data_IF_507454950388
#
_entry.id   IF_507454950388
#
_cell.length_a   1.000
_cell.length_b   1.000
_cell.length_c   1.000
_cell.angle_alpha   90.00
_cell.angle_beta   90.00
_cell.angle_gamma   90.00
#
_symmetry.space_group_name_H-M   'P 1'
#
loop_
_entity.id
_entity.type
_entity.pdbx_description
1 polymer ?
#
# COMPACT_ATOMS: atom_id res chain seq x y z
N UNK A 1 22.90 -35.12 46.04
CA UNK A 1 22.56 -34.94 47.72
C UNK A 1 22.27 -33.63 47.87
N UNK A 2 20.76 -33.56 48.26
CA UNK A 2 19.85 -34.48 48.73
C UNK A 2 19.50 -34.02 50.26
N UNK A 3 18.66 -33.48 50.09
CA UNK A 3 17.73 -33.19 51.56
C UNK A 3 16.62 -31.68 51.29
N UNK A 4 15.38 -31.92 51.41
CA UNK A 4 14.54 -33.27 51.94
C UNK A 4 13.74 -31.97 52.97
N UNK A 5 12.76 -31.29 52.41
CA UNK A 5 11.94 -31.03 53.37
C UNK A 5 10.34 -31.15 53.16
N UNK A 6 10.05 -32.43 53.64
CA UNK A 6 8.23 -32.44 53.45
C UNK A 6 7.82 -31.90 54.90
N UNK A 7 6.48 -31.31 54.38
CA UNK A 7 5.29 -31.99 54.48
C UNK A 7 4.12 -30.90 54.55
N UNK A 8 3.10 -30.56 54.51
CA UNK A 8 1.91 -30.74 54.99
C UNK A 8 0.99 -30.34 53.78
N UNK A 9 0.06 -31.95 53.98
CA UNK A 9 -1.17 -32.01 52.72
C UNK A 9 -2.21 -32.32 53.40
N UNK A 10 -3.74 -31.24 53.96
CA UNK A 10 -4.61 -32.06 54.12
C UNK A 10 -5.78 -31.44 53.08
N UNK A 11 -6.98 -32.18 52.65
CA UNK A 11 -8.07 -32.41 51.52
C UNK A 11 -8.75 -31.34 52.11
N UNK A 12 -9.74 -31.32 51.32
CA UNK A 12 -10.82 -32.18 50.83
C UNK A 12 -11.51 -30.94 50.34
N UNK A 13 -12.56 -31.78 48.61
CA UNK A 13 -13.93 -31.43 48.07
C UNK A 13 -13.55 -30.55 46.64
N UNK A 14 -13.98 -31.51 45.55
CA UNK A 14 -15.01 -32.21 45.61
C UNK A 14 -16.31 -32.04 44.62
N UNK A 15 -15.92 -31.81 43.46
CA UNK A 15 -17.38 -31.98 42.44
C UNK A 15 -16.71 -31.79 40.75
N UNK A 16 -16.83 -33.06 40.53
CA UNK A 16 -16.68 -33.32 38.76
C UNK A 16 -18.02 -32.00 38.41
N UNK A 17 -18.35 -31.40 37.18
CA UNK A 17 -19.19 -31.51 36.03
C UNK A 17 -18.31 -31.47 34.97
N UNK A 18 -18.72 -32.33 34.21
CA UNK A 18 -18.23 -32.65 32.80
C UNK A 18 -19.09 -31.65 32.04
N UNK A 19 -18.07 -30.34 30.99
CA UNK A 19 -18.51 -29.95 30.32
C UNK A 19 -17.32 -30.07 28.99
N UNK A 20 -17.30 -31.00 28.62
CA UNK A 20 -16.55 -31.34 27.40
C UNK A 20 -17.26 -30.37 26.27
N UNK A 21 -16.91 -28.75 26.15
CA UNK A 21 -17.17 -28.31 25.22
C UNK A 21 -16.14 -28.89 23.78
N UNK A 22 -17.29 -29.36 22.65
CA UNK A 22 -16.75 -29.75 21.84
C UNK A 22 -16.33 -28.89 21.01
N UNK A 23 -14.93 -28.47 20.79
CA UNK A 23 -14.44 -27.57 19.94
C UNK A 23 -15.14 -27.93 18.49
N UNK A 24 -15.90 -26.43 18.10
CA UNK A 24 -16.59 -26.93 16.49
C UNK A 24 -14.96 -26.95 15.80
N UNK A 25 -15.60 -27.75 14.56
CA UNK A 25 -14.15 -27.51 13.66
C UNK A 25 -14.46 -25.96 13.35
N UNK A 26 -13.06 -25.13 13.24
CA UNK A 26 -13.03 -24.07 12.53
C UNK A 26 -13.60 -24.76 10.90
N UNK A 27 -14.12 -24.43 10.29
CA UNK A 27 -14.51 -24.55 8.88
C UNK A 27 -13.24 -23.93 8.62
N UNK A 28 -12.53 -24.84 7.68
CA UNK A 28 -11.55 -23.78 6.77
C UNK A 28 -11.94 -23.14 6.01
N UNK A 29 -12.49 -21.76 5.75
CA UNK A 29 -12.62 -21.07 5.42
C UNK A 29 -11.79 -20.97 3.71
N UNK A 30 -12.83 -21.19 2.86
CA UNK A 30 -12.32 -21.62 1.24
C UNK A 30 -10.93 -20.39 1.12
N UNK A 31 -9.82 -21.09 1.17
CA UNK A 31 -8.76 -19.99 0.78
C UNK A 31 -9.27 -19.35 -0.26
N UNK A 32 -8.50 -17.82 -0.01
CA UNK A 32 -9.05 -16.88 -1.29
C UNK A 32 -8.09 -16.83 -2.14
N UNK A 33 -8.56 -16.85 -3.16
CA UNK A 33 -7.76 -17.26 -4.27
C UNK A 33 -6.44 -16.35 -4.14
N UNK A 34 -5.73 -17.08 -4.42
CA UNK A 34 -3.78 -16.10 -4.23
C UNK A 34 -3.81 -15.20 -5.69
N UNK A 35 -4.28 -14.18 -5.73
CA UNK A 35 -4.06 -13.49 -7.21
C UNK A 35 -2.99 -12.48 -7.33
N UNK A 36 -2.44 -12.94 -8.23
CA UNK A 36 -1.15 -11.91 -7.93
C UNK A 36 -1.10 -10.48 -8.35
N UNK A 37 -0.01 -9.86 -8.50
CA UNK A 37 -0.26 -8.29 -9.07
C UNK A 37 -0.59 -8.56 -10.33
N UNK A 38 -0.13 -9.57 -11.31
CA UNK A 38 0.65 -9.11 -12.72
C UNK A 38 -1.15 -9.59 -12.89
N UNK A 39 -1.70 -10.67 -12.56
CA UNK A 39 -3.32 -11.35 -12.81
C UNK A 39 -4.27 -10.34 -12.35
N UNK A 40 -4.20 -9.30 -11.15
CA UNK A 40 -5.00 -8.24 -11.46
C UNK A 40 -4.50 -7.38 -11.81
N UNK A 41 -3.57 -7.03 -12.53
CA UNK A 41 -2.94 -5.79 -13.66
C UNK A 41 -3.96 -5.83 -14.91
N UNK A 42 -3.73 -7.29 -15.33
CA UNK A 42 -4.20 -7.35 -16.72
C UNK A 42 -5.74 -8.02 -17.15
N UNK A 43 -6.22 -7.78 -15.73
CA UNK A 43 -7.83 -7.17 -15.73
C UNK A 43 -8.42 -5.99 -15.68
N UNK A 44 -7.34 -4.87 -15.50
CA UNK A 44 -8.08 -3.71 -15.53
C UNK A 44 -7.93 -3.47 -17.09
N UNK A 45 -9.29 -2.80 -17.56
CA UNK A 45 -9.63 -2.67 -19.10
C UNK A 45 -9.67 -1.10 -19.23
N UNK A 46 -8.76 -0.65 -20.16
CA UNK A 46 -8.05 0.71 -20.34
C UNK A 46 -9.36 1.60 -20.68
N UNK A 47 -10.90 1.25 -21.39
CA UNK A 47 -11.87 1.90 -21.66
C UNK A 47 -12.60 2.09 -20.72
N UNK A 48 -13.03 0.73 -19.39
CA UNK A 48 -13.64 1.07 -18.90
C UNK A 48 -13.24 2.56 -17.69
N UNK A 49 -11.87 1.89 -17.46
CA UNK A 49 -10.64 3.55 -17.02
C UNK A 49 -11.32 4.78 -17.24
N UNK A 50 -10.82 4.27 -18.76
CA UNK A 50 -10.56 5.60 -19.35
C UNK A 50 -12.83 6.31 -19.04
N UNK A 51 -13.95 5.55 -19.00
CA UNK A 51 -14.84 6.27 -18.80
C UNK A 51 -15.13 6.75 -17.50
N UNK A 52 -14.47 5.56 -16.60
CA UNK A 52 -14.17 6.35 -14.91
C UNK A 52 -14.17 7.40 -14.72
N UNK A 53 -12.98 7.53 -15.69
CA UNK A 53 -12.27 8.97 -15.08
C UNK A 53 -12.67 10.14 -15.74
N UNK A 54 -14.10 10.09 -16.59
CA UNK A 54 -14.63 10.85 -17.63
C UNK A 54 -15.59 11.51 -16.22
N UNK A 55 -16.11 10.55 -15.82
CA UNK A 55 -17.75 10.55 -14.82
C UNK A 55 -16.77 11.03 -13.83
N UNK A 56 -15.50 10.76 -12.89
CA UNK A 56 -14.66 11.08 -11.91
C UNK A 56 -14.74 12.55 -11.90
N UNK A 57 -14.08 13.04 -13.53
CA UNK A 57 -13.73 14.57 -13.72
C UNK A 57 -15.18 15.49 -13.54
N UNK A 58 -16.28 14.84 -14.12
CA UNK A 58 -17.51 15.72 -14.45
C UNK A 58 -18.45 15.56 -12.84
N UNK A 59 -18.10 14.59 -12.37
CA UNK A 59 -18.74 14.49 -10.67
C UNK A 59 -17.80 15.36 -9.83
N UNK A 60 -17.12 15.62 -10.13
CA UNK A 60 -16.09 16.03 -9.10
C UNK A 60 -15.36 17.53 -9.67
N UNK A 61 -16.10 18.07 -10.63
CA UNK A 61 -14.90 19.42 -11.26
C UNK A 61 -13.91 20.18 -10.32
N UNK A 62 -14.51 20.52 -9.47
CA UNK A 62 -13.88 21.74 -9.11
C UNK A 62 -12.85 21.22 -7.64
N UNK A 63 -13.13 19.83 -7.38
CA UNK A 63 -12.53 19.10 -6.05
C UNK A 63 -11.20 17.96 -6.60
N UNK A 64 -10.43 17.84 -7.27
CA UNK A 64 -9.39 17.45 -7.96
C UNK A 64 -8.24 16.55 -7.01
N UNK A 65 -8.14 16.88 -5.43
CA UNK A 65 -7.96 16.06 -4.66
C UNK A 65 -9.01 14.94 -4.48
N UNK A 66 -10.55 15.10 -4.44
CA UNK A 66 -11.60 14.09 -4.72
C UNK A 66 -11.07 13.18 -5.71
N UNK A 67 -11.29 13.62 -6.67
CA UNK A 67 -10.84 13.08 -8.23
C UNK A 67 -9.58 11.71 -8.01
N UNK A 68 -8.30 12.53 -7.40
CA UNK A 68 -7.28 11.68 -7.30
C UNK A 68 -7.75 10.27 -6.29
N UNK A 69 -8.11 10.79 -5.28
CA UNK A 69 -8.21 9.65 -4.61
C UNK A 69 -9.36 9.06 -5.08
N UNK A 70 -10.65 9.00 -6.01
CA UNK A 70 -11.26 8.31 -6.78
C UNK A 70 -10.60 7.88 -7.80
N UNK A 71 -8.97 7.90 -8.16
CA UNK A 71 -8.63 7.30 -9.10
C UNK A 71 -7.87 5.93 -8.75
N UNK A 72 -7.28 6.69 -7.18
CA UNK A 72 -6.33 5.83 -6.10
C UNK A 72 -7.35 4.57 -6.01
N UNK A 73 -8.97 4.81 -5.48
CA UNK A 73 -10.06 3.39 -5.71
C UNK A 73 -10.11 3.06 -6.96
N UNK A 74 -10.09 3.31 -7.87
CA UNK A 74 -10.03 2.52 -8.67
C UNK A 74 -8.88 1.47 -9.02
N UNK A 75 -7.74 1.88 -9.02
CA UNK A 75 -6.77 0.85 -8.56
C UNK A 75 -6.80 0.16 -7.70
N UNK A 76 -7.56 0.61 -6.24
CA UNK A 76 -8.10 -0.65 -4.85
C UNK A 76 -7.78 -1.47 -5.05
N UNK A 77 -9.36 -1.11 -5.74
CA UNK A 77 -10.38 -2.24 -6.04
C UNK A 77 -10.14 -3.41 -7.04
N UNK A 78 -9.58 -3.02 -8.37
CA UNK A 78 -8.81 -3.59 -9.19
C UNK A 78 -7.48 -4.57 -8.34
N UNK A 79 -6.79 -4.19 -7.67
CA UNK A 79 -6.35 -5.18 -6.68
C UNK A 79 -6.65 -5.53 -5.72
N UNK A 80 -7.66 -5.87 -4.98
CA UNK A 80 -8.05 -5.81 -3.84
C UNK A 80 -8.27 -7.20 -3.36
N UNK A 81 -7.68 -8.35 -4.30
CA UNK A 81 -7.49 -9.57 -4.39
C UNK A 81 -6.22 -10.19 -4.11
N UNK A 82 -5.21 -9.16 -4.37
CA UNK A 82 -3.62 -9.07 -4.11
C UNK A 82 -3.72 -9.10 -2.49
N UNK A 83 -2.86 -10.11 -2.13
CA UNK A 83 -2.45 -10.62 -0.48
C UNK A 83 -0.99 -9.82 -0.15
N UNK A 84 -0.71 -9.20 0.73
CA UNK A 84 0.68 -8.98 0.62
C UNK A 84 2.00 -9.68 0.55
N UNK A 85 1.45 -11.24 0.69
CA UNK A 85 2.63 -11.79 0.20
C UNK A 85 3.16 -11.91 -1.21
N UNK A 86 1.52 -11.88 -2.06
CA UNK A 86 1.95 -11.40 -2.94
C UNK A 86 2.81 -10.43 -4.00
N UNK A 87 2.63 -9.49 -2.77
CA UNK A 87 3.37 -7.94 -3.06
C UNK A 87 4.05 -7.47 -1.99
N UNK A 88 5.15 -8.02 -1.31
CA UNK A 88 5.95 -7.84 0.11
C UNK A 88 6.74 -6.79 -0.12
N UNK A 89 6.30 -5.40 -0.33
CA UNK A 89 7.26 -4.55 -1.41
C UNK A 89 8.24 -3.81 0.04
N UNK A 90 8.40 -3.89 1.58
CA UNK A 90 8.92 -3.57 2.68
C UNK A 90 10.31 -4.93 2.15
N UNK A 91 9.96 -6.17 1.65
CA UNK A 91 11.09 -6.48 1.32
C UNK A 91 11.88 -6.95 0.20
N UNK A 92 10.68 -5.85 -0.81
CA UNK A 92 11.59 -5.59 -2.50
C UNK A 92 12.48 -5.03 -2.04
N UNK A 93 11.80 -3.93 -1.69
CA UNK A 93 12.55 -2.17 -1.64
C UNK A 93 13.95 -2.39 -0.74
N UNK A 94 14.58 -3.09 0.00
CA UNK A 94 15.17 -3.24 0.93
C UNK A 94 16.21 -4.57 0.30
N UNK A 95 15.91 -5.28 -0.34
CA UNK A 95 16.59 -6.34 -1.14
C UNK A 95 17.12 -6.36 -2.94
N UNK A 96 16.57 -5.44 -3.20
CA UNK A 96 16.32 -5.31 -4.60
C UNK A 96 16.97 -3.96 -5.43
N UNK A 97 17.85 -3.83 -6.20
CA UNK A 97 18.56 -3.37 -6.98
C UNK A 97 17.31 -1.90 -7.21
N UNK A 98 17.80 -0.39 -6.90
CA UNK A 98 17.22 0.81 -6.99
C UNK A 98 16.47 0.07 -8.85
N UNK A 99 17.51 0.50 -9.69
CA UNK A 99 16.31 -0.31 -10.97
C UNK A 99 15.50 -0.60 -10.74
N UNK A 100 15.31 -1.80 -10.46
CA UNK A 100 14.28 -3.14 -10.04
C UNK A 100 13.09 -2.48 -9.34
N UNK A 101 13.39 -1.95 -8.62
CA UNK A 101 12.32 -1.25 -7.61
C UNK A 101 11.84 -0.02 -8.12
N UNK A 102 12.17 0.70 -9.33
CA UNK A 102 11.67 1.45 -10.15
C UNK A 102 10.51 1.04 -11.11
N UNK A 103 10.93 -0.54 -11.54
CA UNK A 103 10.05 -0.78 -12.91
C UNK A 103 8.56 -1.50 -11.42
N UNK A 104 8.79 -2.13 -10.50
CA UNK A 104 8.02 -3.01 -10.07
C UNK A 104 6.16 -2.54 -10.21
N UNK A 105 6.07 -1.28 -9.53
CA UNK A 105 4.82 -0.95 -9.40
C UNK A 105 4.41 -0.81 -11.41
N UNK A 106 5.11 -1.03 -12.24
CA UNK A 106 4.27 -0.52 -13.26
C UNK A 106 4.77 -1.29 -14.29
N UNK A 107 5.11 -2.79 -14.12
CA UNK A 107 5.59 -3.28 -15.12
C UNK A 107 4.89 -4.71 -15.49
N UNK A 108 3.64 -4.23 -14.83
CA UNK A 108 2.62 -5.61 -15.14
C UNK A 108 1.09 -4.57 -15.46
N UNK A 109 1.12 -3.39 -15.47
CA UNK A 109 0.38 -2.44 -16.47
C UNK A 109 0.54 -2.34 -17.94
N UNK A 110 -0.89 -2.68 -18.27
CA UNK A 110 -0.71 -2.88 -19.76
C UNK A 110 -0.61 -0.76 -20.11
N UNK A 111 0.56 -1.14 -21.33
CA UNK A 111 0.18 0.37 -21.98
C UNK A 111 -0.94 1.39 -21.66
N UNK A 112 -1.97 0.70 -22.44
CA UNK A 112 -3.33 1.43 -22.38
C UNK A 112 -3.53 1.82 -21.40
N UNK A 113 -3.55 1.40 -20.18
CA UNK A 113 -3.89 1.69 -19.40
C UNK A 113 -2.91 2.61 -18.75
N UNK A 114 -1.81 2.42 -18.66
CA UNK A 114 -0.72 3.62 -18.41
C UNK A 114 -0.92 4.98 -19.10
N UNK A 115 -1.27 4.48 -20.48
CA UNK A 115 -1.43 6.27 -21.09
C UNK A 115 -3.07 6.57 -20.38
N UNK A 116 -3.59 6.15 -20.33
CA UNK A 116 -5.15 6.95 -20.04
C UNK A 116 -5.13 7.27 -18.68
N UNK A 117 -4.23 6.91 -17.94
CA UNK A 117 -3.99 7.00 -16.54
C UNK A 117 -2.64 8.53 -16.74
N UNK A 118 -1.90 8.33 -17.71
CA UNK A 118 -1.06 9.61 -17.53
C UNK A 118 -1.43 10.95 -18.23
N UNK A 119 -2.24 10.55 -19.42
CA UNK A 119 -2.78 11.61 -20.07
C UNK A 119 -3.96 12.56 -19.45
N UNK A 120 -4.59 11.58 -18.22
CA UNK A 120 -5.32 12.52 -17.34
C UNK A 120 -5.07 12.37 -15.96
N UNK A 121 -4.25 11.90 -15.79
CA UNK A 121 -3.11 12.84 -14.46
C UNK A 121 -2.76 14.12 -15.29
N UNK A 122 -2.04 14.17 -16.10
CA UNK A 122 -1.07 16.01 -17.34
C UNK A 122 -2.35 16.86 -16.87
N UNK A 123 -3.63 16.29 -16.84
CA UNK A 123 -4.92 17.33 -16.42
C UNK A 123 -5.30 18.12 -15.20
N UNK A 124 -4.09 17.35 -14.20
CA UNK A 124 -4.44 17.89 -12.97
C UNK A 124 -3.61 19.14 -13.04
N UNK A 125 -3.82 19.86 -11.93
CA UNK A 125 -2.88 21.31 -11.30
C UNK A 125 -1.79 20.23 -10.50
N UNK A 126 -0.62 21.22 -10.37
CA UNK A 126 0.50 20.81 -9.58
C UNK A 126 -0.20 21.32 -8.27
N UNK A 127 -0.81 21.75 -7.49
CA UNK A 127 -0.95 21.31 -6.08
C UNK A 127 -1.74 20.55 -5.56
N UNK A 128 -3.02 19.98 -6.38
CA UNK A 128 -3.48 18.68 -6.40
C UNK A 128 -2.62 17.54 -6.26
N UNK A 129 -1.83 17.40 -7.28
CA UNK A 129 -0.92 16.22 -7.34
C UNK A 129 -0.05 16.69 -6.41
N UNK A 130 0.45 17.90 -5.44
CA UNK A 130 1.63 18.00 -4.43
C UNK A 130 0.53 17.40 -3.36
N UNK A 131 -0.31 17.42 -3.06
CA UNK A 131 -1.22 17.16 -1.98
C UNK A 131 -1.48 15.49 -2.25
N UNK A 132 -2.26 15.04 -3.46
CA UNK A 132 -1.82 13.76 -2.91
C UNK A 132 -0.56 13.08 -3.43
N UNK A 133 0.89 13.63 -3.53
CA UNK A 133 1.95 12.35 -3.68
C UNK A 133 2.46 13.06 -2.05
N UNK A 134 2.08 13.73 -0.99
CA UNK A 134 2.13 13.79 0.65
C UNK A 134 1.16 12.56 0.97
N UNK A 135 0.33 12.78 0.40
CA UNK A 135 -1.49 11.38 0.96
C UNK A 135 -0.72 10.18 0.77
N UNK A 136 -0.10 9.96 -0.11
CA UNK A 136 0.32 8.37 -0.92
C UNK A 136 1.35 8.53 0.23
N UNK A 137 2.56 8.99 0.21
CA UNK A 137 3.48 8.89 0.98
C UNK A 137 3.37 8.84 2.58
N UNK A 138 2.04 9.31 3.27
CA UNK A 138 1.41 9.25 4.29
C UNK A 138 1.01 7.43 4.21
N UNK A 139 -0.06 7.30 3.64
CA UNK A 139 -0.33 6.25 3.76
C UNK A 139 0.64 5.22 3.55
N UNK A 140 1.86 5.12 2.72
CA UNK A 140 2.76 4.12 2.48
C UNK A 140 3.76 4.24 3.95
N UNK A 141 4.06 4.99 4.44
CA UNK A 141 4.23 5.03 5.46
C UNK A 141 3.82 4.76 7.06
N UNK A 142 2.26 4.95 7.08
CA UNK A 142 1.33 4.39 7.76
C UNK A 142 1.55 2.85 7.92
N UNK A 143 1.62 2.27 6.65
CA UNK A 143 1.58 1.20 6.45
C UNK A 143 2.90 0.18 6.85
N UNK A 144 3.80 1.00 6.16
CA UNK A 144 5.58 0.60 6.59
C UNK A 144 5.30 0.56 8.58
N UNK A 145 5.00 1.43 9.63
CA UNK A 145 5.05 1.36 10.63
C UNK A 145 4.28 0.22 10.78
N UNK A 146 3.06 0.03 10.21
CA UNK A 146 2.27 -1.36 11.08
C UNK A 146 3.01 -2.63 10.62
N UNK A 147 3.23 -2.62 9.21
CA UNK A 147 4.39 -3.62 9.21
C UNK A 147 5.30 -4.59 10.60
N UNK A 148 6.49 -2.76 10.64
CA UNK A 148 6.89 -3.25 11.67
C UNK A 148 5.92 -3.22 13.04
N UNK A 149 5.33 -2.59 13.43
CA UNK A 149 4.56 -3.32 14.57
C UNK A 149 4.17 -4.90 14.72
N UNK A 150 3.66 -5.15 13.78
CA UNK A 150 3.46 -6.24 13.51
C UNK A 150 4.10 -7.95 14.43
N UNK A 151 5.60 -7.35 13.90
CA UNK A 151 7.03 -8.14 14.00
C UNK A 151 6.86 -7.97 16.08
N UNK A 152 6.62 -6.79 16.10
CA UNK A 152 6.63 -6.77 17.93
C UNK A 152 5.11 -7.35 18.95
N UNK A 153 4.47 -8.02 17.74
CA UNK A 153 3.33 -8.31 19.09
C UNK A 153 2.14 -7.65 19.36
N UNK A 154 2.27 -6.53 19.01
CA UNK A 154 1.05 -5.84 19.42
C UNK A 154 0.10 -5.55 18.26
N UNK A 155 -1.07 -6.09 18.84
CA UNK A 155 -2.17 -6.06 17.61
C UNK A 155 -2.60 -5.02 17.82
N UNK A 156 -2.65 -4.06 16.60
CA UNK A 156 -3.31 -2.68 16.73
C UNK A 156 -4.60 -2.83 15.72
N UNK A 157 -5.52 -2.20 16.43
CA UNK A 157 -6.91 -2.23 16.02
C UNK A 157 -6.77 -1.73 14.40
N UNK A 158 -7.59 -2.52 13.68
CA UNK A 158 -7.91 -2.51 11.89
C UNK A 158 -8.32 -1.26 11.81
N UNK A 159 -7.29 -0.31 11.84
CA UNK A 159 -7.63 1.30 11.59
C UNK A 159 -7.29 0.91 9.70
N UNK A 160 -8.33 1.26 9.34
CA UNK A 160 -8.15 1.10 7.31
C UNK A 160 -7.52 0.40 6.37
N UNK A 161 -8.03 -0.70 6.85
CA UNK A 161 -7.46 -2.18 5.75
C UNK A 161 -6.63 -1.09 4.78
N UNK A 162 -5.54 -1.98 5.15
CA UNK A 162 -4.25 -1.88 3.69
C UNK A 162 -4.59 -2.57 2.89
N UNK A 163 -5.97 -2.58 1.78
CA UNK A 163 -6.23 -3.50 1.06
C UNK A 163 -5.52 -2.58 0.22
N UNK A 164 -4.68 -3.04 -0.64
CA UNK A 164 -4.08 -2.56 -2.10
C UNK A 164 -3.05 -1.39 -1.78
N UNK A 165 -1.65 -1.44 -1.00
CA UNK A 165 -0.77 -1.13 -1.15
C UNK A 165 -0.10 -0.62 -2.44
N UNK A 166 -0.05 -2.06 -3.31
CA UNK A 166 -0.11 -2.08 -4.63
C UNK A 166 -0.75 -0.53 -5.36
N UNK A 167 -2.11 -0.47 -5.31
CA UNK A 167 -2.45 0.41 -5.78
C UNK A 167 -1.89 1.55 -5.95
N UNK A 168 -1.81 2.31 -4.46
CA UNK A 168 -0.81 3.07 -3.93
C UNK A 168 0.49 3.72 -4.33
N UNK A 169 1.35 2.64 -4.68
CA UNK A 169 2.38 2.05 -6.00
C UNK A 169 2.27 2.69 -6.74
N UNK A 170 1.22 2.00 -7.97
CA UNK A 170 1.10 2.47 -8.81
C UNK A 170 0.76 3.37 -9.42
N UNK A 171 -0.06 4.24 -8.58
CA UNK A 171 -0.87 5.50 -9.18
C UNK A 171 0.07 7.07 -9.01
N UNK A 172 0.99 6.33 -7.69
CA UNK A 172 2.08 6.91 -7.06
C UNK A 172 3.27 7.15 -8.22
N UNK A 173 3.71 5.89 -8.55
CA UNK A 173 4.33 6.14 -9.93
C UNK A 173 4.10 6.90 -11.34
N UNK A 174 2.43 6.59 -11.37
CA UNK A 174 2.51 7.25 -12.29
C UNK A 174 2.51 8.87 -12.52
N UNK A 175 1.94 9.11 -11.44
CA UNK A 175 2.19 10.96 -11.11
C UNK A 175 3.43 11.33 -11.14
N UNK A 176 4.45 10.57 -10.76
CA UNK A 176 5.81 11.28 -10.45
C UNK A 176 6.48 11.08 -12.11
N UNK A 177 6.27 9.84 -12.64
CA UNK A 177 6.58 9.73 -14.05
C UNK A 177 6.20 10.34 -14.98
N UNK A 178 4.77 11.05 -14.93
CA UNK A 178 3.87 11.88 -15.49
C UNK A 178 4.63 13.74 -15.33
N UNK A 179 4.34 14.09 -13.87
CA UNK A 179 4.78 15.06 -13.67
C UNK A 179 6.01 15.43 -12.64
N UNK A 180 6.98 14.75 -13.29
CA UNK A 180 8.35 15.13 -12.36
C UNK A 180 8.54 16.41 -11.62
N UNK A 181 8.23 17.38 -11.94
CA UNK A 181 8.17 18.77 -11.40
C UNK A 181 7.56 18.71 -10.36
N UNK A 182 6.54 17.66 -9.56
CA UNK A 182 5.55 17.86 -8.36
C UNK A 182 6.67 17.39 -7.36
N UNK A 183 8.12 16.35 -7.80
CA UNK A 183 8.58 16.12 -6.60
C UNK A 183 9.50 17.54 -6.02
N UNK A 184 10.10 18.34 -7.37
CA UNK A 184 10.72 19.57 -6.68
C UNK A 184 9.71 20.60 -5.39
N UNK A 185 8.40 20.41 -5.52
CA UNK A 185 7.67 21.08 -4.84
C UNK A 185 7.30 20.55 -3.43
N UNK A 186 7.55 19.03 -3.70
CA UNK A 186 6.93 18.16 -2.55
C UNK A 186 8.77 18.23 -1.27
N UNK A 187 10.27 18.22 -2.10
CA UNK A 187 11.21 18.07 -1.56
C UNK A 187 11.47 18.75 -0.25
N UNK A 188 10.99 20.08 -0.21
CA UNK A 188 11.20 21.32 1.03
C UNK A 188 10.70 20.08 1.96
N UNK A 189 9.64 19.78 1.54
CA UNK A 189 8.34 19.37 3.11
C UNK A 189 9.30 17.89 3.31
N UNK A 190 9.52 16.95 2.05
CA UNK A 190 10.35 15.83 3.13
C UNK A 190 11.40 16.00 3.82
N UNK A 191 12.49 17.15 3.40
CA UNK A 191 13.41 17.41 3.79
C UNK A 191 13.10 18.28 5.63
N UNK A 192 12.18 18.93 5.60
CA UNK A 192 11.77 19.83 6.85
C UNK A 192 11.04 18.87 7.95
N UNK A 193 10.36 17.94 7.48
CA UNK A 193 9.32 17.24 8.09
C UNK A 193 9.89 16.01 9.26
N UNK A 194 10.36 15.94 10.39
CA UNK A 194 10.61 14.48 10.77
C UNK A 194 10.07 13.21 10.55
N UNK A 195 8.79 13.87 9.86
CA UNK A 195 7.94 12.69 9.41
C UNK A 195 7.94 11.88 8.65
N UNK A 196 9.38 12.17 7.54
CA UNK A 196 9.73 11.29 6.33
C UNK A 196 11.68 11.17 6.42
N UNK A 197 11.64 11.79 7.91
CA UNK A 197 13.34 11.44 7.84
C UNK A 197 13.31 10.06 8.80
N UNK A 198 14.61 9.09 8.57
CA UNK A 198 14.69 7.99 9.02
C UNK A 198 15.78 7.00 8.28
N UNK A 199 16.18 6.23 8.64
CA UNK A 199 17.15 5.52 7.70
C UNK A 199 16.17 4.71 6.66
N UNK A 200 14.99 3.68 7.77
CA UNK A 200 13.97 2.87 7.50
C UNK A 200 13.21 3.56 6.37
N UNK A 201 13.08 5.10 6.37
CA UNK A 201 12.29 5.60 5.01
C UNK A 201 12.91 5.78 4.09
N UNK A 202 14.58 5.70 3.95
CA UNK A 202 15.32 6.03 2.97
C UNK A 202 14.65 4.95 1.25
N UNK A 203 14.79 3.75 1.72
CA UNK A 203 14.21 3.04 0.56
C UNK A 203 12.96 3.58 -0.33
N UNK A 204 11.87 4.14 0.74
CA UNK A 204 11.07 4.75 -0.03
C UNK A 204 11.02 6.19 -0.54
N UNK A 205 11.52 6.86 -0.08
CA UNK A 205 12.54 8.21 -1.09
C UNK A 205 13.08 7.98 -2.02
N UNK A 206 14.24 7.17 -1.91
CA UNK A 206 14.82 7.01 -3.13
C UNK A 206 14.25 6.28 -3.80
N UNK A 207 13.22 5.62 -3.73
CA UNK A 207 12.10 5.12 -5.05
C UNK A 207 11.39 6.06 -5.85
N UNK A 208 10.75 6.91 -4.72
CA UNK A 208 10.35 8.30 -5.11
C UNK A 208 11.16 8.93 -6.00
N UNK A 209 11.99 9.62 -5.77
CA UNK A 209 13.11 9.85 -6.83
C UNK A 209 13.05 9.51 -7.72
N UNK A 210 13.40 7.75 -8.04
CA UNK A 210 13.78 7.41 -8.80
C UNK A 210 12.28 7.01 -9.93
N UNK A 211 10.90 7.05 -9.25
CA UNK A 211 9.82 7.29 -10.32
C UNK A 211 10.01 8.70 -11.25
N UNK A 212 10.53 9.64 -10.60
CA UNK A 212 10.53 10.98 -11.25
C UNK A 212 11.48 11.18 -12.02
N UNK A 213 12.93 10.42 -11.76
CA UNK A 213 13.70 10.43 -12.80
C UNK A 213 13.50 9.44 -14.10
N UNK A 214 12.67 8.44 -13.93
CA UNK A 214 12.41 7.57 -15.17
C UNK A 214 11.01 8.34 -16.11
N UNK A 215 10.55 9.57 -15.40
CA UNK A 215 9.72 10.56 -16.37
C UNK A 215 10.49 11.56 -17.19
N UNK A 216 9.84 11.63 -18.42
CA UNK A 216 10.51 12.10 -19.30
C UNK A 216 10.67 14.05 -18.70
N UNK A 217 11.67 14.21 -18.55
CA UNK A 217 11.93 15.89 -18.26
C UNK A 217 11.51 16.87 -19.28
N UNK A 218 11.41 16.09 -20.44
CA UNK A 218 10.82 17.06 -21.52
C UNK A 218 9.24 17.86 -21.45
N UNK A 219 8.74 16.68 -21.13
CA UNK A 219 7.41 16.99 -21.11
C UNK A 219 6.76 17.53 -19.19
N UNK A 220 7.47 18.01 -18.60
CA UNK A 220 7.36 18.98 -17.13
C UNK A 220 8.05 20.39 -17.09
N UNK A 221 8.71 20.91 -18.47
CA UNK A 221 9.03 22.11 -18.49
C UNK A 221 7.99 23.00 -19.41
#
# INVERSE_FOLDING_TARGET
RGDGDDSDVEASGGAENGTAEVKKPKQKKPKKPKVSVAEAASKIDASDLSAFLLDVTASYESQQDIQLMRFADYFARSFSLVTASQFPWTKIFKESPVAKIADIPLSHISEAVYKASTDWINQRSSDALVSFVLWSLDSILADLANQQGALKGKKVVQQVSSKSQVAIFVVLAMVLRRKPDVLISVLPTLRENPKYQGQDKLPIIIWVISQACEGDLVVGM
#
